data_IF_848080895669
#
_entry.id   IF_848080895669
#
_cell.length_a   1.000
_cell.length_b   1.000
_cell.length_c   1.000
_cell.angle_alpha   90.00
_cell.angle_beta   90.00
_cell.angle_gamma   90.00
#
_symmetry.space_group_name_H-M   'P 1'
#
loop_
_entity.id
_entity.type
_entity.pdbx_description
1 polymer ?
#
# COMPACT_ATOMS: atom_id res chain seq x y z
N UNK A 1 -10.70 -8.14 -6.19
CA UNK A 1 -9.74 -6.33 -6.35
C UNK A 1 -8.65 -6.34 -5.72
N UNK A 2 -7.11 -6.31 -6.30
CA UNK A 2 -5.85 -6.26 -5.21
C UNK A 2 -5.35 -4.85 -4.86
N UNK A 3 -5.77 -4.42 -3.73
CA UNK A 3 -5.83 -2.94 -3.60
C UNK A 3 -4.05 -2.90 -3.27
N UNK A 4 -3.90 -1.55 -3.76
CA UNK A 4 -2.19 -1.40 -3.53
C UNK A 4 -2.44 0.00 -2.70
N UNK A 5 -1.65 0.31 -2.04
CA UNK A 5 -1.89 1.42 -1.64
C UNK A 5 0.11 2.16 -1.76
N UNK A 6 -0.18 3.61 -1.53
CA UNK A 6 1.12 4.44 -1.34
C UNK A 6 1.75 4.67 -0.16
N UNK A 7 2.87 5.84 0.15
CA UNK A 7 3.31 5.81 1.72
C UNK A 7 1.85 7.45 1.91
N UNK A 8 2.07 8.09 0.92
CA UNK A 8 1.03 9.24 0.60
C UNK A 8 -0.57 8.23 0.90
N UNK A 9 -0.84 7.55 0.69
CA UNK A 9 -2.33 6.84 1.28
C UNK A 9 -2.47 6.77 2.91
N UNK A 10 -1.59 5.69 2.98
CA UNK A 10 -0.99 5.69 4.74
C UNK A 10 -1.29 7.02 5.46
N UNK A 11 -0.29 7.97 4.75
CA UNK A 11 -0.16 9.16 5.53
C UNK A 11 -1.84 9.57 6.10
N UNK A 12 -2.77 9.63 4.42
CA UNK A 12 -3.61 10.00 4.61
C UNK A 12 -4.51 9.64 5.48
N UNK A 13 -4.75 8.14 5.97
CA UNK A 13 -5.13 7.12 6.84
C UNK A 13 -4.86 7.18 7.93
N UNK A 14 -3.74 7.68 8.11
CA UNK A 14 -3.14 7.87 9.69
C UNK A 14 -3.95 9.45 10.14
N UNK A 15 -3.46 10.03 9.14
CA UNK A 15 -4.37 11.75 9.32
C UNK A 15 -6.05 11.87 9.76
N UNK A 16 -6.51 10.99 8.84
CA UNK A 16 -8.65 11.37 9.14
C UNK A 16 -8.65 11.09 10.17
N UNK A 17 -10.04 11.72 10.16
CA UNK A 17 -10.84 10.91 11.39
C UNK A 17 -11.57 9.78 11.06
N UNK A 18 -11.93 8.65 12.93
CA UNK A 18 -12.52 7.76 11.85
C UNK A 18 -13.87 8.03 10.97
N UNK A 19 -14.16 7.15 11.04
CA UNK A 19 -15.41 6.94 9.93
C UNK A 19 -15.03 6.61 8.07
N UNK A 20 -15.68 6.50 7.52
CA UNK A 20 -15.22 6.25 6.14
C UNK A 20 -14.23 7.28 5.32
N UNK A 21 -13.63 7.22 4.71
CA UNK A 21 -12.53 8.01 3.97
C UNK A 21 -12.63 7.08 2.70
N UNK A 22 -12.30 8.10 1.78
CA UNK A 22 -12.69 7.75 -0.08
C UNK A 22 -11.08 7.83 -0.51
N UNK A 23 -10.64 6.96 -1.28
CA UNK A 23 -9.03 7.23 -1.35
C UNK A 23 -8.47 6.18 -2.85
N UNK A 24 -7.68 6.52 -3.53
CA UNK A 24 -7.39 5.67 -4.31
C UNK A 24 -6.16 4.70 -3.67
N UNK A 25 -6.57 3.24 -4.08
CA UNK A 25 -6.00 1.97 -3.54
C UNK A 25 -5.83 1.17 -4.82
N UNK A 26 -5.31 1.91 -5.48
CA UNK A 26 -4.68 1.03 -6.97
C UNK A 26 -4.22 2.21 -8.07
N UNK A 27 -3.40 2.85 -7.49
CA UNK A 27 -2.09 3.64 -8.11
C UNK A 27 -2.86 4.48 -8.64
N UNK A 28 -3.97 5.29 -8.74
CA UNK A 28 -4.58 6.27 -9.35
C UNK A 28 -5.71 6.04 -9.95
N UNK A 29 -5.79 4.82 -10.48
CA UNK A 29 -6.74 4.48 -11.06
C UNK A 29 -8.34 4.25 -11.07
N UNK A 30 -8.59 4.08 -9.95
CA UNK A 30 -9.69 4.09 -9.46
C UNK A 30 -9.96 4.68 -7.47
N UNK A 31 -11.41 5.08 -7.12
CA UNK A 31 -11.16 5.35 -6.28
C UNK A 31 -11.89 4.06 -5.23
N UNK A 32 -11.48 3.88 -3.73
CA UNK A 32 -12.28 3.30 -3.11
C UNK A 32 -13.15 3.68 -1.70
N UNK A 33 -14.16 3.27 -0.63
CA UNK A 33 -14.44 4.10 0.18
C UNK A 33 -13.66 2.65 1.60
N UNK A 34 -13.17 3.48 2.34
CA UNK A 34 -12.74 2.33 3.25
C UNK A 34 -12.86 3.01 5.21
N UNK A 35 -13.16 2.32 5.68
CA UNK A 35 -13.62 2.46 6.91
C UNK A 35 -12.35 2.58 7.70
N UNK A 36 -12.19 3.84 8.62
CA UNK A 36 -11.17 3.57 9.75
C UNK A 36 -11.80 3.93 10.93
N UNK A 37 -11.23 3.16 12.15
CA UNK A 37 -11.66 3.15 13.54
C UNK A 37 -10.45 3.26 14.30
N UNK A 38 -10.64 3.33 15.37
CA UNK A 38 -9.44 3.76 16.49
C UNK A 38 -8.12 2.58 16.27
N UNK A 39 -8.54 1.59 16.18
CA UNK A 39 -7.37 0.32 16.13
C UNK A 39 -7.45 -0.37 14.14
N UNK A 40 -7.77 -0.42 13.69
CA UNK A 40 -8.32 -1.02 12.41
C UNK A 40 -8.83 0.26 11.65
N UNK A 41 -8.30 -0.67 9.96
CA UNK A 41 -8.54 0.21 9.04
C UNK A 41 -9.38 -0.87 8.01
N UNK A 42 -10.50 -1.21 7.49
CA UNK A 42 -11.35 -1.74 6.67
C UNK A 42 -11.46 -1.32 5.59
N UNK A 43 -10.79 -2.14 4.66
CA UNK A 43 -10.36 -2.33 3.09
C UNK A 43 -11.34 -3.21 2.28
N UNK A 44 -11.97 -3.26 2.02
CA UNK A 44 -12.85 -4.09 1.30
C UNK A 44 -13.26 -5.15 2.22
N UNK A 45 -13.08 -6.51 2.26
CA UNK A 45 -13.12 -7.87 2.88
C UNK A 45 -11.76 -8.13 4.00
N UNK A 46 -11.09 -7.04 3.60
CA UNK A 46 -9.70 -7.07 4.40
C UNK A 46 -9.32 -6.23 5.80
N UNK A 47 -8.77 -6.60 6.93
CA UNK A 47 -8.98 -5.99 7.69
C UNK A 47 -7.64 -5.70 8.27
N UNK A 48 -7.00 -4.10 8.77
CA UNK A 48 -5.44 -4.26 8.93
C UNK A 48 -5.36 -3.84 9.85
N UNK A 49 -4.48 -3.92 11.18
CA UNK A 49 -4.57 -2.79 11.90
C UNK A 49 -3.79 -1.66 11.67
N UNK A 50 -4.22 -0.58 12.45
CA UNK A 50 -3.93 0.88 12.22
C UNK A 50 -2.38 0.72 12.08
N UNK A 51 -1.39 0.28 13.16
CA UNK A 51 -0.20 0.36 13.50
C UNK A 51 -0.03 -0.12 12.38
N UNK A 52 0.06 -1.36 11.36
CA UNK A 52 0.65 -1.61 10.26
C UNK A 52 0.92 -0.06 9.49
N UNK A 53 0.09 1.01 9.13
CA UNK A 53 0.30 2.19 8.34
C UNK A 53 1.11 2.53 8.78
N UNK A 54 2.01 2.83 9.94
CA UNK A 54 2.86 3.64 10.49
C UNK A 54 4.55 3.20 10.16
N UNK A 55 3.96 1.76 9.76
CA UNK A 55 5.46 1.05 9.14
C UNK A 55 5.72 1.23 7.35
N UNK A 56 4.50 1.95 7.13
CA UNK A 56 4.63 2.34 5.81
C UNK A 56 5.99 3.07 5.01
N UNK A 57 6.33 2.76 4.23
CA UNK A 57 7.80 3.58 3.49
C UNK A 57 7.83 4.14 2.10
N UNK A 58 8.10 5.29 2.31
CA UNK A 58 8.12 5.81 0.85
C UNK A 58 8.67 5.10 -0.30
N UNK A 59 9.45 4.37 -0.11
CA UNK A 59 10.14 3.71 -1.33
C UNK A 59 9.56 2.65 -0.96
N UNK A 60 8.62 2.21 -1.11
CA UNK A 60 7.80 1.05 -1.47
C UNK A 60 6.25 1.24 -1.24
N UNK A 61 5.37 0.76 -2.40
CA UNK A 61 4.04 0.30 -2.65
C UNK A 61 3.68 -0.65 -2.03
N UNK A 62 2.34 -1.35 -1.32
CA UNK A 62 2.12 -2.46 -0.50
C UNK A 62 0.68 -2.58 -0.86
N UNK A 63 0.77 -3.97 -0.95
CA UNK A 63 -0.54 -4.63 -1.44
C UNK A 63 -1.33 -5.62 -0.27
N UNK A 64 -2.14 -5.17 0.14
CA UNK A 64 -3.36 -5.70 1.17
C UNK A 64 -3.61 -6.69 0.84
N UNK A 65 -3.43 -8.07 1.70
CA UNK A 65 -3.29 -9.55 1.54
C UNK A 65 -3.20 -10.27 2.53
N UNK A 66 -4.22 -11.05 2.77
CA UNK A 66 -3.89 -11.55 4.07
C UNK A 66 -4.26 -11.00 5.56
N UNK A 67 -4.79 -10.15 5.18
CA UNK A 67 -5.24 -8.99 6.69
C UNK A 67 -3.82 -8.23 6.71
N UNK A 68 -3.20 -7.77 5.90
CA UNK A 68 -1.62 -7.41 6.23
C UNK A 68 -1.52 -6.73 5.07
N UNK A 69 -0.07 -5.51 5.54
CA UNK A 69 0.23 -4.54 4.53
C UNK A 69 1.86 -5.00 4.06
N UNK A 70 1.46 -6.26 2.44
CA UNK A 70 3.02 -6.85 2.05
C UNK A 70 3.35 -5.63 1.22
N UNK A 71 4.96 -5.80 1.09
CA UNK A 71 5.43 -4.81 0.01
C UNK A 71 5.71 -5.27 -1.30
N UNK A 72 5.24 -4.44 -1.91
CA UNK A 72 5.40 -5.11 -3.37
C UNK A 72 6.80 -5.02 -3.80
N UNK A 73 7.56 -6.10 -3.73
CA UNK A 73 8.84 -6.29 -4.05
C UNK A 73 9.30 -7.77 -3.77
N UNK A 74 10.33 -8.05 -4.68
CA UNK A 74 10.61 -9.91 -4.39
C UNK A 74 11.76 -9.45 -5.11
N UNK A 75 12.81 -11.01 -4.83
CA UNK A 75 14.35 -10.91 -5.43
C UNK A 75 14.01 -12.53 -6.50
N UNK A 76 14.60 -12.26 -7.16
CA UNK A 76 14.61 -13.39 -8.32
C UNK A 76 15.99 -14.18 -8.01
N UNK A 77 16.06 -15.37 -7.64
CA UNK A 77 16.98 -16.39 -8.04
C UNK A 77 17.61 -16.19 -8.90
N UNK A 78 16.50 -16.39 -10.12
CA UNK A 78 16.65 -16.56 -11.63
C UNK A 78 18.06 -15.93 -12.43
N UNK A 79 17.48 -14.09 -12.12
CA UNK A 79 18.02 -13.24 -12.68
C UNK A 79 19.04 -12.55 -11.64
N UNK A 80 19.31 -12.76 -10.39
CA UNK A 80 19.82 -12.20 -9.18
C UNK A 80 19.76 -11.06 -9.22
N UNK A 81 18.55 -10.35 -9.21
CA UNK A 81 18.10 -8.98 -8.91
C UNK A 81 16.71 -8.85 -8.24
N UNK A 82 16.61 -7.94 -7.42
CA UNK A 82 15.62 -7.61 -6.79
C UNK A 82 14.83 -5.91 -7.31
N UNK A 83 13.56 -6.72 -7.58
CA UNK A 83 12.60 -6.11 -8.04
C UNK A 83 11.73 -5.38 -6.62
N UNK A 84 11.67 -4.21 -7.07
CA UNK A 84 9.96 -3.28 -6.09
C UNK A 84 9.22 -2.17 -6.97
N UNK A 85 8.68 -2.28 -6.71
CA UNK A 85 7.60 -1.21 -6.99
C UNK A 85 7.14 0.22 -6.15
N UNK A 86 7.98 1.29 -6.95
CA UNK A 86 7.94 2.56 -6.57
C UNK A 86 6.53 3.20 -6.85
N UNK A 87 5.94 3.99 -5.75
CA UNK A 87 5.35 4.85 -6.10
C UNK A 87 5.96 6.09 -7.00
N UNK A 88 5.50 6.74 -8.33
CA UNK A 88 6.38 7.82 -8.79
C UNK A 88 4.52 8.98 -9.21
N UNK A 89 5.34 10.53 -9.40
CA UNK A 89 3.93 11.03 -9.79
C UNK A 89 3.30 10.61 -10.71
N UNK A 90 3.86 10.39 -11.88
CA UNK A 90 3.24 10.21 -13.32
C UNK A 90 2.90 8.39 -13.29
N UNK A 91 3.91 7.59 -13.11
CA UNK A 91 3.90 6.22 -13.28
C UNK A 91 4.20 5.38 -11.99
N UNK A 92 3.69 4.23 -11.83
CA UNK A 92 4.44 3.74 -10.95
C UNK A 92 5.45 2.85 -11.43
N UNK A 93 6.74 2.80 -11.30
CA UNK A 93 7.75 2.57 -11.93
C UNK A 93 8.06 1.29 -11.28
N UNK A 94 8.66 0.13 -11.91
CA UNK A 94 9.75 -0.90 -11.42
C UNK A 94 11.21 -0.56 -11.34
N UNK A 95 11.84 -0.54 -9.98
CA UNK A 95 13.18 -0.11 -10.11
C UNK A 95 13.66 -1.61 -9.69
N UNK A 96 14.60 -2.24 -10.67
CA UNK A 96 15.50 -3.07 -10.46
C UNK A 96 17.16 -2.68 -10.09
N UNK A 97 17.46 -3.59 -9.07
CA UNK A 97 19.31 -3.84 -8.34
C UNK A 97 19.67 -5.06 -8.94
N UNK A 98 20.96 -5.24 -9.17
CA UNK A 98 22.04 -5.94 -8.59
C UNK A 98 22.45 -5.76 -7.39
N UNK A 99 23.04 -6.84 -6.64
CA UNK A 99 24.06 -6.85 -5.54
C UNK A 99 25.05 -6.36 -5.63
#
# INVERSE_FOLDING_TARGET
MKWILTFNEAQKILKAKEGPLTLSLDLGLSTATIEKSKTNVKIGDQTIPLKAFTKVKETFCYAVEDNQLKKVALFSDDTNLYYKLLPTADWPTITLSST
#
